data_IF_097649432280
#
_entry.id   IF_097649432280
#
_cell.length_a   1.000
_cell.length_b   1.000
_cell.length_c   1.000
_cell.angle_alpha   90.00
_cell.angle_beta   90.00
_cell.angle_gamma   90.00
#
_symmetry.space_group_name_H-M   'P 1'
#
loop_
_entity.id
_entity.type
_entity.pdbx_description
1 polymer ?
#
# COMPACT_ATOMS: atom_id res chain seq x y z
N UNK A 1 -2.76 -2.68 -20.59
CA UNK A 1 -2.43 -2.42 -19.27
C UNK A 1 -2.55 -1.23 -18.76
N UNK A 2 -3.23 -1.12 -17.39
CA UNK A 2 -3.66 0.00 -17.27
C UNK A 2 -3.16 0.12 -15.76
N UNK A 3 -2.34 1.16 -14.95
CA UNK A 3 -1.71 1.61 -14.34
C UNK A 3 -3.05 2.11 -13.18
N UNK A 4 -3.11 2.06 -11.65
CA UNK A 4 -3.92 2.87 -10.51
C UNK A 4 -3.12 3.24 -9.31
N UNK A 5 -3.42 4.53 -9.13
CA UNK A 5 -3.08 4.63 -7.74
C UNK A 5 -3.52 4.70 -6.72
N UNK A 6 -3.45 3.20 -5.81
CA UNK A 6 -4.60 3.24 -4.64
C UNK A 6 -4.36 3.50 -3.20
N UNK A 7 -5.25 3.70 -2.24
CA UNK A 7 -4.60 3.98 -1.08
C UNK A 7 -5.40 2.45 -0.39
N UNK A 8 -4.65 2.23 1.00
CA UNK A 8 -5.56 1.62 1.51
C UNK A 8 -4.82 2.37 3.12
N UNK A 9 -5.90 1.83 3.98
CA UNK A 9 -5.59 2.67 5.56
C UNK A 9 -5.43 1.74 6.07
N UNK A 10 -4.64 1.47 7.41
CA UNK A 10 -4.16 0.47 8.04
C UNK A 10 -4.40 1.01 9.65
N UNK A 11 -4.48 0.52 10.82
CA UNK A 11 -4.26 1.18 12.04
C UNK A 11 -3.11 0.68 12.61
N UNK A 12 -2.40 -0.43 12.54
CA UNK A 12 -1.47 -0.79 12.63
C UNK A 12 0.18 -1.18 11.62
N UNK A 13 0.90 -0.84 12.01
CA UNK A 13 2.31 -1.24 10.93
C UNK A 13 2.26 -3.00 10.56
N UNK A 14 1.52 -3.60 12.06
CA UNK A 14 1.42 -4.72 11.52
C UNK A 14 0.65 -5.40 10.13
N UNK A 15 -0.52 -4.52 10.57
CA UNK A 15 -1.67 -4.94 8.96
C UNK A 15 -1.08 -4.07 8.18
N UNK A 16 -0.42 -3.31 7.89
CA UNK A 16 0.11 -3.01 6.25
C UNK A 16 0.94 -3.59 5.90
N UNK A 17 2.06 -4.24 6.86
CA UNK A 17 2.99 -5.21 6.01
C UNK A 17 2.56 -6.51 5.50
N UNK A 18 1.23 -7.10 6.28
CA UNK A 18 0.70 -8.19 5.65
C UNK A 18 -0.52 -7.94 4.92
N UNK A 19 -0.86 -7.01 4.90
CA UNK A 19 -1.25 -6.38 3.45
C UNK A 19 -0.17 -6.34 2.05
N UNK A 20 0.64 -5.78 2.27
CA UNK A 20 1.92 -5.55 1.02
C UNK A 20 2.26 -7.10 1.02
N UNK A 21 2.87 -7.97 1.67
CA UNK A 21 3.36 -9.10 1.87
C UNK A 21 1.94 -10.11 0.75
N UNK A 22 0.81 -9.90 1.51
CA UNK A 22 0.04 -10.82 1.05
C UNK A 22 -0.65 -10.53 -0.48
N UNK A 23 -0.59 -9.58 -0.34
CA UNK A 23 -1.10 -8.82 -2.12
C UNK A 23 0.43 -8.92 -2.88
N UNK A 24 1.40 -9.22 -2.80
CA UNK A 24 2.92 -9.01 -3.34
C UNK A 24 3.00 -7.72 -4.15
N UNK A 25 3.02 -6.83 -3.33
CA UNK A 25 2.90 -5.53 -4.01
C UNK A 25 4.80 -4.83 -3.89
N UNK A 26 5.08 -5.21 -4.96
CA UNK A 26 6.91 -4.82 -5.04
C UNK A 26 6.73 -3.37 -4.68
N UNK A 27 8.34 -3.26 -3.97
CA UNK A 27 8.62 -1.91 -3.69
C UNK A 27 8.28 -0.80 -4.81
N UNK A 28 9.09 -1.51 -6.12
CA UNK A 28 8.71 -0.92 -7.07
C UNK A 28 7.52 0.13 -7.16
N UNK A 29 6.16 -0.66 -6.64
CA UNK A 29 5.10 -0.46 -6.97
C UNK A 29 4.35 0.92 -5.55
N UNK A 30 5.55 0.68 -4.58
CA UNK A 30 5.08 0.92 -3.62
C UNK A 30 5.08 2.73 -3.73
N UNK A 31 4.13 3.74 -3.62
CA UNK A 31 4.57 5.15 -4.22
C UNK A 31 4.78 5.77 -2.77
N UNK A 32 4.03 5.64 -1.73
CA UNK A 32 4.19 6.33 -0.40
C UNK A 32 3.84 5.69 0.49
N UNK A 33 4.34 5.89 2.04
CA UNK A 33 3.62 5.09 3.06
C UNK A 33 3.52 6.48 4.22
N UNK A 34 2.57 6.82 4.80
CA UNK A 34 2.31 7.58 5.46
C UNK A 34 1.78 7.49 6.80
N UNK A 35 2.70 7.98 7.95
CA UNK A 35 2.30 7.71 9.43
C UNK A 35 1.73 8.56 9.85
N UNK A 36 0.43 8.80 10.41
CA UNK A 36 -0.09 9.88 11.07
C UNK A 36 -1.15 9.73 12.14
N UNK A 37 -0.35 10.14 13.38
CA UNK A 37 -1.01 9.54 14.80
C UNK A 37 -1.22 7.97 15.05
N UNK A 38 -2.69 7.50 14.99
CA UNK A 38 -2.65 5.61 14.97
C UNK A 38 -2.98 5.11 13.32
N UNK A 39 -3.01 5.70 12.17
CA UNK A 39 -3.23 5.32 11.09
C UNK A 39 -2.31 5.37 9.92
N UNK A 40 -1.90 4.40 9.26
CA UNK A 40 -1.06 4.53 8.41
C UNK A 40 -1.54 4.67 7.04
N UNK A 41 -1.33 5.27 6.05
CA UNK A 41 -1.89 5.60 4.57
C UNK A 41 -0.91 4.64 3.59
N UNK A 42 -1.20 3.55 3.28
CA UNK A 42 -0.88 3.12 2.14
C UNK A 42 -1.26 3.88 0.60
N UNK A 43 0.13 4.21 -0.14
CA UNK A 43 -0.54 4.84 -1.45
C UNK A 43 0.46 3.80 -2.83
N UNK A 44 -0.15 2.81 -3.46
CA UNK A 44 0.31 2.50 -4.01
C UNK A 44 0.09 2.12 -5.83
N UNK A 45 0.82 1.42 -6.30
CA UNK A 45 0.63 1.57 -7.84
C UNK A 45 -0.27 -0.36 -8.28
N UNK A 46 -1.21 -0.25 -8.59
CA UNK A 46 -1.42 -1.47 -9.57
C UNK A 46 -1.67 -1.24 -10.37
N UNK A 47 -0.94 -2.15 -10.96
CA UNK A 47 -0.89 -2.91 -12.68
C UNK A 47 -2.09 -4.09 -13.37
N UNK A 48 -3.19 -3.62 -13.64
CA UNK A 48 -4.00 -4.34 -13.77
C UNK A 48 -4.05 -4.63 -15.85
N UNK A 49 -4.28 -6.09 -16.03
CA UNK A 49 -4.03 -6.18 -17.96
C UNK A 49 -6.31 -5.70 -18.03
#
# INVERSE_FOLDING_TARGET
>A
MKTELKRELFYSAKELCDFVNEHQITKENIQSIIADSDVYDLFYWEVTE
#
